data_IF_591656099266
#
_entry.id   IF_591656099266
#
_cell.length_a   1.000
_cell.length_b   1.000
_cell.length_c   1.000
_cell.angle_alpha   90.00
_cell.angle_beta   90.00
_cell.angle_gamma   90.00
#
_symmetry.space_group_name_H-M   'P 1'
#
loop_
_entity.id
_entity.type
_entity.pdbx_description
1 polymer ?
#
# COMPACT_ATOMS: atom_id res chain seq x y z
N UNK A 1 -14.72 -40.18 25.96
CA UNK A 1 -13.23 -39.58 25.68
C UNK A 1 -13.08 -40.00 23.78
N UNK A 2 -13.70 -40.37 23.38
CA UNK A 2 -14.01 -40.26 21.43
C UNK A 2 -14.71 -39.06 21.00
N UNK A 3 -15.67 -38.61 21.54
CA UNK A 3 -16.51 -37.24 21.50
C UNK A 3 -15.93 -35.93 21.46
N UNK A 4 -14.58 -35.90 22.22
CA UNK A 4 -13.76 -34.11 22.69
C UNK A 4 -13.18 -34.80 21.67
N UNK A 5 -12.35 -35.80 21.04
CA UNK A 5 -11.45 -36.14 20.18
C UNK A 5 -11.64 -35.58 18.96
N UNK A 6 -13.30 -35.80 18.63
CA UNK A 6 -13.84 -35.11 17.59
C UNK A 6 -13.92 -33.71 17.42
N UNK A 7 -14.59 -33.30 18.67
CA UNK A 7 -14.75 -31.91 18.83
C UNK A 7 -13.08 -31.05 18.46
N UNK A 8 -12.03 -31.63 18.94
CA UNK A 8 -11.08 -31.41 19.00
C UNK A 8 -10.52 -31.06 17.31
N UNK A 9 -10.59 -32.34 16.52
CA UNK A 9 -9.91 -31.95 15.02
C UNK A 9 -10.91 -30.77 14.21
N UNK A 10 -12.86 -30.77 14.62
CA UNK A 10 -12.97 -29.56 14.09
C UNK A 10 -12.95 -28.37 14.26
N UNK A 11 -12.50 -28.68 15.47
CA UNK A 11 -11.64 -26.84 16.01
C UNK A 11 -10.29 -26.75 15.09
N UNK A 12 -9.67 -27.60 15.08
CA UNK A 12 -8.59 -27.49 14.49
C UNK A 12 -8.63 -27.20 12.89
N UNK A 13 -9.71 -27.14 11.48
CA UNK A 13 -9.65 -27.52 10.43
C UNK A 13 -10.68 -25.69 9.78
N UNK A 14 -10.05 -25.10 11.05
CA UNK A 14 -10.28 -23.66 10.80
C UNK A 14 -9.50 -22.17 10.83
N UNK A 15 -8.44 -22.92 11.25
CA UNK A 15 -7.45 -21.83 10.67
C UNK A 15 -7.02 -22.32 8.79
N UNK A 16 -7.49 -21.59 8.03
CA UNK A 16 -7.22 -21.21 6.97
C UNK A 16 -7.17 -19.72 7.18
N UNK A 17 -5.73 -20.06 6.17
CA UNK A 17 -4.99 -18.63 6.33
C UNK A 17 -5.49 -17.62 5.61
N UNK A 18 -5.78 -16.56 5.95
CA UNK A 18 -6.60 -15.86 5.45
C UNK A 18 -5.49 -14.51 4.97
N UNK A 19 -5.65 -13.67 3.47
CA UNK A 19 -4.20 -13.16 3.11
C UNK A 19 -4.45 -12.12 4.49
N UNK A 20 -3.75 -10.94 4.73
CA UNK A 20 -3.80 -9.95 5.53
C UNK A 20 -4.40 -8.90 5.25
N UNK A 21 -4.53 -8.50 4.03
CA UNK A 21 -5.21 -7.44 3.84
C UNK A 21 -6.42 -8.30 2.14
N UNK A 22 -7.20 -7.16 2.46
CA UNK A 22 -8.13 -7.75 1.24
C UNK A 22 -7.84 -6.15 -0.28
N UNK A 23 -7.67 -6.89 -1.10
CA UNK A 23 -7.38 -6.18 -2.59
C UNK A 23 -8.62 -4.91 -2.38
N UNK A 24 -8.84 -3.62 -2.65
CA UNK A 24 -9.55 -2.35 -3.48
C UNK A 24 -8.83 -2.43 -4.59
N UNK A 25 -10.32 -2.42 -5.31
CA UNK A 25 -10.02 -1.41 -7.08
C UNK A 25 -9.78 -0.13 -6.65
N UNK A 26 -8.58 0.56 -7.78
CA UNK A 26 -8.62 1.90 -7.54
C UNK A 26 -9.66 2.60 -7.70
N UNK A 27 -10.85 2.27 -8.75
CA UNK A 27 -12.46 2.82 -9.11
C UNK A 27 -13.05 2.90 -7.76
N UNK A 28 -13.29 1.96 -6.79
CA UNK A 28 -13.89 2.09 -5.86
C UNK A 28 -13.21 2.50 -4.28
N UNK A 29 -11.67 2.56 -4.77
CA UNK A 29 -10.97 3.35 -3.91
C UNK A 29 -11.70 4.78 -3.58
N UNK A 30 -11.21 5.09 -1.82
CA UNK A 30 -11.30 6.71 -1.88
C UNK A 30 -10.60 7.71 -2.37
N UNK A 31 -10.79 8.47 -2.80
CA UNK A 31 -8.98 9.71 -3.25
C UNK A 31 -8.29 9.78 -1.71
N UNK A 32 -7.00 9.87 -1.56
CA UNK A 32 -6.60 10.30 -0.47
C UNK A 32 -6.74 11.93 -0.36
N UNK A 33 -7.31 12.29 0.83
CA UNK A 33 -6.75 13.88 1.21
C UNK A 33 -5.71 14.84 0.58
N UNK A 34 -6.19 15.71 -0.16
CA UNK A 34 -5.21 16.84 -0.77
C UNK A 34 -3.95 16.93 0.36
N UNK A 35 -4.18 17.32 1.88
CA UNK A 35 -3.22 17.69 2.42
C UNK A 35 -2.58 16.50 2.84
N UNK A 36 -2.37 15.42 2.19
CA UNK A 36 -1.88 14.01 2.23
C UNK A 36 -1.35 13.68 0.82
N UNK A 37 -1.31 14.37 0.12
CA UNK A 37 -0.85 14.04 -1.50
C UNK A 37 0.53 15.30 -1.33
N UNK A 38 1.54 14.84 -1.38
CA UNK A 38 2.78 15.93 -1.24
C UNK A 38 3.42 16.19 -2.66
N UNK A 39 3.06 15.50 -3.25
CA UNK A 39 3.92 15.66 -4.74
C UNK A 39 3.42 14.97 -6.39
N UNK A 40 4.04 15.49 -7.39
CA UNK A 40 3.51 14.86 -8.43
C UNK A 40 2.33 15.54 -8.92
N UNK A 41 1.28 16.14 -8.09
CA UNK A 41 0.43 16.49 -8.86
C UNK A 41 0.23 17.37 -10.06
N UNK A 42 1.41 18.14 -10.47
CA UNK A 42 1.96 19.16 -11.45
C UNK A 42 1.53 18.01 -12.66
N UNK A 43 0.88 18.57 -13.75
CA UNK A 43 0.56 18.00 -15.00
C UNK A 43 1.28 19.41 -15.84
N UNK A 44 1.80 18.56 -16.68
CA UNK A 44 2.85 19.28 -17.46
C UNK A 44 3.46 18.73 -19.00
N UNK A 45 3.85 19.02 -19.67
CA UNK A 45 4.63 18.30 -20.79
C UNK A 45 5.45 17.17 -21.32
N UNK A 46 6.26 17.37 -19.57
CA UNK A 46 7.03 16.33 -19.10
C UNK A 46 6.41 15.21 -18.34
N UNK A 47 5.41 15.46 -17.39
CA UNK A 47 5.06 14.36 -16.83
C UNK A 47 3.69 12.93 -17.20
N UNK A 48 3.79 12.66 -18.50
CA UNK A 48 3.36 12.09 -19.48
C UNK A 48 2.70 10.84 -19.01
N UNK A 49 3.43 10.60 -17.71
CA UNK A 49 3.19 8.97 -17.52
C UNK A 49 2.67 9.12 -16.18
N UNK A 50 1.78 7.83 -15.72
CA UNK A 50 1.34 7.78 -14.55
C UNK A 50 1.28 6.63 -13.62
N UNK A 51 1.71 6.83 -11.94
CA UNK A 51 1.05 5.81 -11.40
C UNK A 51 0.13 6.19 -10.24
N UNK A 52 -0.50 5.21 -10.70
CA UNK A 52 -1.77 4.75 -9.17
C UNK A 52 -1.24 4.00 -8.40
N UNK A 53 -1.72 4.31 -7.28
CA UNK A 53 -0.99 3.44 -5.83
C UNK A 53 -2.62 3.55 -5.20
N UNK A 54 -3.00 2.23 -4.79
CA UNK A 54 -3.97 1.88 -3.89
C UNK A 54 -3.96 0.96 -2.87
N UNK A 55 -3.90 1.35 -1.40
CA UNK A 55 -3.72 0.93 0.10
C UNK A 55 -4.81 0.15 -0.18
N UNK A 56 -4.76 -1.31 0.05
CA UNK A 56 -5.71 -2.49 0.27
C UNK A 56 -6.28 -2.11 2.03
N UNK A 57 -7.41 -3.11 2.08
CA UNK A 57 -8.65 -3.23 3.44
C UNK A 57 -7.65 -3.90 4.26
N UNK A 58 -7.96 -3.96 5.45
CA UNK A 58 -7.49 -4.81 6.30
C UNK A 58 -7.16 -4.44 8.03
N UNK A 59 -7.95 -4.79 8.52
CA UNK A 59 -7.39 -4.47 10.21
C UNK A 59 -5.75 -4.80 11.02
N UNK A 60 -5.22 -5.45 10.15
CA UNK A 60 -3.38 -5.13 10.34
C UNK A 60 -2.79 -3.68 9.91
N UNK A 61 -2.63 -3.11 10.85
CA UNK A 61 -1.83 -1.13 10.74
C UNK A 61 -2.71 -0.55 10.47
N UNK A 62 -4.00 -0.70 9.94
CA UNK A 62 -4.99 -0.26 10.28
C UNK A 62 -5.04 1.17 10.37
N UNK A 63 -4.26 1.39 11.86
CA UNK A 63 -4.66 2.41 12.80
C UNK A 63 -3.78 3.47 12.15
N UNK A 64 -2.72 3.26 11.28
CA UNK A 64 -1.39 4.35 10.87
C UNK A 64 -1.23 4.38 9.57
N UNK A 65 -1.29 5.87 8.53
CA UNK A 65 -0.92 5.61 7.22
C UNK A 65 0.01 5.02 7.09
N UNK A 66 0.28 4.69 5.71
CA UNK A 66 1.27 4.41 4.95
C UNK A 66 1.91 5.37 4.24
N UNK A 67 3.43 5.62 4.67
CA UNK A 67 4.14 6.54 3.49
C UNK A 67 4.72 5.54 3.01
N UNK A 68 4.44 6.73 1.21
CA UNK A 68 5.10 6.43 -0.33
C UNK A 68 5.92 7.58 -0.40
N UNK A 69 7.01 6.80 -1.05
CA UNK A 69 8.14 7.63 -2.04
C UNK A 69 7.75 7.16 -3.06
N UNK A 70 8.42 8.35 -4.19
CA UNK A 70 8.49 8.09 -5.04
C UNK A 70 10.08 8.86 -5.99
N UNK A 71 10.80 8.40 -6.03
CA UNK A 71 12.52 8.84 -6.60
C UNK A 71 12.71 9.59 -5.32
N UNK A 72 12.80 8.85 -3.85
CA UNK A 72 12.93 9.74 -2.78
C UNK A 72 12.29 10.43 -2.49
N UNK A 73 11.24 11.19 -2.74
CA UNK A 73 10.87 12.28 -2.69
C UNK A 73 9.00 11.38 -2.04
N UNK A 74 8.55 12.28 -0.43
CA UNK A 74 7.62 11.67 -0.10
C UNK A 74 6.56 12.12 -0.55
N UNK A 75 6.00 11.02 -1.44
CA UNK A 75 4.50 11.70 -2.13
C UNK A 75 3.24 11.54 -1.82
N UNK A 76 2.94 10.63 -0.95
CA UNK A 76 1.51 10.60 -0.13
C UNK A 76 1.79 9.74 1.23
N UNK A 77 0.43 10.23 2.07
CA UNK A 77 0.40 9.08 3.13
C UNK A 77 -1.07 8.84 2.93
N UNK A 78 -1.53 7.51 3.34
CA UNK A 78 -2.64 6.39 2.55
C UNK A 78 -3.07 6.05 3.46
N UNK A 79 -4.06 5.74 4.23
CA UNK A 79 -5.30 5.09 5.08
C UNK A 79 -5.51 3.92 4.12
N UNK A 80 -6.24 2.90 4.69
CA UNK A 80 -6.94 1.70 3.86
C UNK A 80 -8.08 2.10 3.55
N UNK A 81 -7.93 1.45 1.66
CA UNK A 81 -8.94 1.72 1.31
C UNK A 81 -8.94 3.07 0.22
N UNK A 82 -7.61 3.27 0.61
CA UNK A 82 -7.21 4.83 -0.13
C UNK A 82 -6.69 4.77 -1.41
N UNK A 83 -6.71 5.55 -2.35
CA UNK A 83 -6.06 5.56 -3.92
C UNK A 83 -5.94 6.98 -4.25
N UNK A 84 -4.35 7.46 -4.62
CA UNK A 84 -3.67 8.54 -5.80
C UNK A 84 -3.00 7.95 -6.72
N UNK A 85 -3.09 9.16 -7.40
CA UNK A 85 -2.64 9.31 -8.73
C UNK A 85 -1.94 10.22 -9.02
N UNK A 86 -0.60 9.89 -9.35
CA UNK A 86 0.79 10.33 -9.76
C UNK A 86 1.31 10.86 -10.58
N UNK A 87 1.43 12.25 -10.98
CA UNK A 87 2.13 12.27 -12.68
C UNK A 87 3.54 12.66 -13.11
N UNK A 88 4.09 11.71 -13.59
CA UNK A 88 5.45 11.30 -13.75
C UNK A 88 5.72 11.17 -14.82
N UNK A 89 7.29 11.52 -15.24
CA UNK A 89 7.94 11.97 -16.73
C UNK A 89 8.27 10.55 -16.61
N UNK A 90 8.23 10.11 -17.63
CA UNK A 90 8.98 8.51 -18.24
C UNK A 90 9.92 8.03 -17.68
N UNK A 91 10.81 7.18 -17.38
CA UNK A 91 11.71 6.73 -17.33
C UNK A 91 11.78 5.57 -15.95
N UNK A 92 13.24 4.90 -15.15
CA UNK A 92 12.95 4.67 -14.11
C UNK A 92 12.64 5.06 -13.04
N UNK A 93 11.55 4.58 -12.14
CA UNK A 93 10.85 4.87 -11.07
C UNK A 93 11.44 3.40 -9.87
N UNK A 94 11.54 4.71 -8.44
CA UNK A 94 11.86 4.16 -7.62
C UNK A 94 10.57 4.15 -6.29
N UNK A 95 10.26 3.03 -5.96
CA UNK A 95 8.76 2.90 -5.62
C UNK A 95 9.57 2.79 -3.99
N UNK A 96 8.97 3.23 -3.01
CA UNK A 96 9.21 2.65 -1.63
C UNK A 96 8.17 3.11 -0.52
N UNK A 97 7.56 2.02 0.36
CA UNK A 97 6.79 2.29 1.02
C UNK A 97 7.07 1.88 2.50
N UNK A 98 6.43 2.47 3.56
CA UNK A 98 7.02 2.27 4.90
C UNK A 98 5.77 2.66 6.02
N UNK A 99 5.89 2.76 6.78
CA UNK A 99 4.65 3.49 8.07
C UNK A 99 5.10 4.65 8.12
N UNK A 100 4.10 5.71 8.09
CA UNK A 100 4.03 7.03 8.33
C UNK A 100 5.07 7.83 9.59
N UNK A 101 6.01 8.41 8.77
CA UNK A 101 7.26 8.88 9.04
C UNK A 101 6.68 10.09 9.70
N UNK A 102 5.24 10.92 9.93
CA UNK A 102 4.62 11.93 10.38
C UNK A 102 3.60 11.03 11.89
N UNK A 103 3.70 9.68 12.04
CA UNK A 103 3.02 9.12 13.05
C UNK A 103 3.59 8.92 13.93
N UNK A 104 3.18 9.03 15.39
CA UNK A 104 3.33 9.42 16.79
C UNK A 104 2.70 8.60 17.88
N UNK A 105 3.20 8.17 18.92
CA UNK A 105 3.07 7.11 19.78
C UNK A 105 3.06 5.45 19.40
N UNK A 106 2.34 4.68 18.68
CA UNK A 106 2.62 3.25 18.22
C UNK A 106 2.90 3.31 16.96
N UNK A 107 2.08 4.29 16.24
CA UNK A 107 2.36 4.61 14.85
C UNK A 107 4.14 5.25 14.15
N UNK A 108 4.54 5.83 15.50
CA UNK A 108 6.20 6.02 15.43
C UNK A 108 6.79 4.48 15.36
N UNK A 109 6.28 3.46 15.62
CA UNK A 109 6.93 2.09 15.85
C UNK A 109 7.54 1.81 14.31
N UNK A 110 8.76 1.31 14.16
CA UNK A 110 9.22 0.86 13.31
C UNK A 110 9.27 1.31 11.70
N UNK A 111 9.08 3.04 11.74
CA UNK A 111 9.34 4.01 10.79
C UNK A 111 10.88 3.71 10.02
N UNK A 112 11.47 2.85 10.24
CA UNK A 112 12.85 2.55 9.52
C UNK A 112 12.87 1.16 8.68
N UNK A 113 11.73 0.81 8.73
CA UNK A 113 11.49 -0.37 7.90
C UNK A 113 10.65 -0.26 6.39
N UNK A 114 11.38 -0.11 5.47
CA UNK A 114 10.84 -0.03 4.04
C UNK A 114 11.04 -1.11 3.38
N UNK A 115 10.22 -1.32 2.01
CA UNK A 115 9.75 -1.87 1.19
C UNK A 115 9.81 -1.50 -0.28
N UNK A 116 11.09 -1.83 -1.25
CA UNK A 116 11.55 -0.60 -2.45
C UNK A 116 10.84 -1.79 -3.55
N UNK A 117 10.53 -0.98 -4.74
CA UNK A 117 10.40 -1.91 -5.96
C UNK A 117 10.39 -0.93 -7.05
N UNK A 118 11.46 -1.45 -8.05
CA UNK A 118 11.63 -0.94 -8.99
C UNK A 118 10.98 -1.26 -10.26
N UNK A 119 10.65 0.49 -11.16
CA UNK A 119 9.98 0.15 -12.31
C UNK A 119 10.01 0.85 -13.59
N UNK A 120 10.29 0.91 -14.76
CA UNK A 120 10.06 1.44 -16.17
C UNK A 120 8.69 2.11 -16.52
N UNK A 121 8.44 3.75 -16.70
CA UNK A 121 7.38 3.77 -17.09
C UNK A 121 7.61 4.16 -18.46
N UNK A 122 6.97 4.04 -19.49
CA UNK A 122 6.84 4.71 -20.80
C UNK A 122 6.13 5.92 -20.95
N UNK A 123 6.03 6.51 -21.76
CA UNK A 123 5.33 7.89 -22.22
C UNK A 123 4.03 7.22 -22.31
N UNK A 124 2.72 8.23 -21.33
CA UNK A 124 1.54 7.62 -21.76
C UNK A 124 0.99 6.77 -21.07
N UNK A 125 2.25 5.89 -20.30
CA UNK A 125 2.05 4.69 -19.82
C UNK A 125 0.65 5.16 -18.45
N UNK A 126 0.09 4.18 -18.07
CA UNK A 126 -0.18 4.61 -16.51
C UNK A 126 0.16 3.43 -15.84
N UNK A 127 0.50 2.96 -14.50
CA UNK A 127 0.86 1.92 -13.75
C UNK A 127 0.21 1.63 -12.50
N UNK A 128 -0.54 0.74 -12.41
CA UNK A 128 -1.18 0.58 -11.05
C UNK A 128 -0.26 -0.21 -9.83
N UNK A 129 -0.25 0.41 -8.46
CA UNK A 129 0.10 -0.76 -7.58
C UNK A 129 -0.67 -0.53 -6.32
N UNK A 130 -0.61 -1.66 -6.03
CA UNK A 130 -1.58 -2.08 -4.01
C UNK A 130 -0.56 -1.56 -3.18
N UNK A 131 -0.82 -1.29 -2.44
CA UNK A 131 -0.32 -1.21 -0.62
C UNK A 131 -0.92 -2.63 0.41
N UNK A 132 0.44 -3.74 0.58
CA UNK A 132 -0.28 -4.49 1.13
C UNK A 132 0.51 -4.71 2.97
N UNK A 133 0.42 -5.26 3.59
CA UNK A 133 0.81 -5.93 4.75
C UNK A 133 0.76 -7.49 4.84
N UNK A 134 1.89 -7.63 5.63
CA UNK A 134 2.37 -9.21 6.23
C UNK A 134 1.58 -9.55 7.57
N UNK A 135 1.71 -10.76 7.67
CA UNK A 135 1.42 -11.17 8.88
C UNK A 135 2.47 -10.93 10.42
N UNK A 136 3.26 -10.63 9.64
CA UNK A 136 4.88 -10.08 10.44
C UNK A 136 4.62 -8.82 10.63
N UNK A 137 3.73 -7.81 9.86
CA UNK A 137 3.77 -5.98 10.10
C UNK A 137 4.47 -5.37 8.80
N UNK A 138 4.98 -6.35 7.68
CA UNK A 138 5.92 -5.60 7.13
C UNK A 138 5.11 -4.94 5.58
N UNK A 139 4.99 -4.01 5.63
CA UNK A 139 4.37 -2.95 4.21
C UNK A 139 5.42 -3.61 3.09
N UNK A 140 4.59 -3.64 2.18
CA UNK A 140 4.49 -4.42 0.39
C UNK A 140 3.95 -3.59 -0.46
N UNK A 141 4.59 -2.64 -1.30
CA UNK A 141 4.47 -2.36 -2.57
C UNK A 141 4.35 -3.23 -3.80
N UNK A 142 3.34 -3.80 -4.51
CA UNK A 142 3.04 -4.26 -5.69
C UNK A 142 1.96 -4.17 -6.55
N UNK A 143 2.99 -4.47 -8.08
CA UNK A 143 2.13 -4.49 -8.93
C UNK A 143 0.52 -4.65 -8.64
N UNK A 144 -0.40 -3.94 -9.44
CA UNK A 144 -1.87 -4.42 -9.28
C UNK A 144 -2.15 -4.04 -10.68
N UNK A 145 -3.32 -5.12 -11.47
CA UNK A 145 -3.95 -5.16 -12.56
C UNK A 145 -5.28 -4.06 -12.86
#
# INVERSE_FOLDING_TARGET
MKLFLKATLVLLLFIVCGCATTPVRHSDAIKVPPDRVLSYQDVNNKTTSAIVITRDEGYLGSGCYYAVFINSILSARFNPGETAKFSIEPGEIILKVGRDLLGNGLCGVGQDEWTQRETILRAHETKYFRLTIDVNGKTDIQRAD
#
